data_IF_875434800881
#
_entry.id   IF_875434800881
#
_cell.length_a   1.000
_cell.length_b   1.000
_cell.length_c   1.000
_cell.angle_alpha   90.00
_cell.angle_beta   90.00
_cell.angle_gamma   90.00
#
_symmetry.space_group_name_H-M   'P 1'
#
loop_
_entity.id
_entity.type
_entity.pdbx_description
1 polymer ?
#
# COMPACT_ATOMS: atom_id res chain seq x y z
N UNK A 1 4.08 -11.44 13.37
CA UNK A 1 4.46 -9.88 13.33
C UNK A 1 4.80 -9.06 14.26
N UNK A 2 4.91 -9.05 15.19
CA UNK A 2 5.19 -7.50 16.25
C UNK A 2 6.24 -7.09 15.94
N UNK A 3 7.35 -7.62 15.70
CA UNK A 3 8.26 -7.38 15.65
C UNK A 3 8.92 -6.81 14.20
N UNK A 4 8.02 -6.82 12.97
CA UNK A 4 8.07 -6.32 11.78
C UNK A 4 7.43 -4.88 12.01
N UNK A 5 5.89 -5.24 12.81
CA UNK A 5 5.49 -4.24 12.79
C UNK A 5 6.18 -2.92 13.25
N UNK A 6 7.23 -3.14 14.23
CA UNK A 6 8.02 -1.93 14.64
C UNK A 6 9.05 -1.11 14.42
N UNK A 7 9.52 -1.85 12.72
CA UNK A 7 10.82 -1.46 12.16
C UNK A 7 10.21 -0.09 11.24
N UNK A 8 11.00 1.08 11.38
CA UNK A 8 10.61 1.82 10.61
C UNK A 8 10.27 1.74 9.56
N UNK A 9 9.57 3.04 8.42
CA UNK A 9 8.91 2.63 7.66
C UNK A 9 10.09 3.28 6.72
N UNK A 10 10.99 2.48 5.59
CA UNK A 10 11.60 3.08 5.26
C UNK A 10 12.26 1.71 3.66
N UNK A 11 12.95 2.35 2.50
CA UNK A 11 12.71 1.28 1.31
C UNK A 11 14.26 0.79 1.86
N UNK A 12 14.14 -0.44 1.49
CA UNK A 12 15.56 -1.65 1.42
C UNK A 12 16.34 -1.64 0.18
N UNK A 13 17.36 -1.85 0.39
CA UNK A 13 18.20 -1.58 -0.69
C UNK A 13 17.84 -2.70 -1.82
N UNK A 14 17.84 -4.26 -1.57
CA UNK A 14 16.99 -4.72 -2.55
C UNK A 14 15.85 -5.79 -2.22
N UNK A 15 14.62 -4.98 -3.07
CA UNK A 15 13.07 -5.59 -2.70
C UNK A 15 13.38 -7.08 -3.02
N UNK A 16 13.98 -7.18 -4.28
CA UNK A 16 13.92 -9.06 -4.31
C UNK A 16 13.94 -9.82 -3.72
N UNK A 17 15.00 -8.96 -2.63
CA UNK A 17 15.54 -10.12 -1.49
C UNK A 17 14.64 -9.75 0.01
N UNK A 18 13.67 -10.98 0.86
CA UNK A 18 12.93 -10.18 1.38
C UNK A 18 13.87 -10.40 2.73
N UNK A 19 14.89 -11.09 3.01
CA UNK A 19 15.95 -10.98 4.20
C UNK A 19 15.98 -9.27 4.59
N UNK A 20 16.18 -8.96 3.67
CA UNK A 20 16.43 -7.80 3.45
C UNK A 20 15.77 -6.52 4.76
N UNK A 21 14.36 -7.00 5.02
CA UNK A 21 13.75 -6.21 5.74
C UNK A 21 14.47 -6.54 7.14
N UNK A 22 14.60 -7.67 7.39
CA UNK A 22 14.98 -8.10 8.63
C UNK A 22 16.61 -7.36 8.96
N UNK A 23 17.01 -7.70 7.98
CA UNK A 23 18.48 -7.00 7.81
C UNK A 23 19.14 -5.73 7.96
N UNK A 24 18.17 -4.66 7.41
CA UNK A 24 18.28 -3.44 7.50
C UNK A 24 17.50 -2.86 8.34
N UNK A 25 16.61 -3.63 9.32
CA UNK A 25 15.76 -3.50 9.77
C UNK A 25 14.64 -2.25 9.69
N UNK A 26 13.97 -2.24 8.52
CA UNK A 26 13.52 -1.55 7.81
C UNK A 26 12.21 -1.75 6.96
N UNK A 27 11.38 -1.57 6.59
CA UNK A 27 10.39 -1.63 5.20
C UNK A 27 9.16 -0.90 4.88
N UNK A 28 8.79 -0.56 3.69
CA UNK A 28 7.76 -0.21 3.18
C UNK A 28 6.36 -1.57 3.58
N UNK A 29 5.04 -0.86 3.46
CA UNK A 29 3.77 -1.86 3.35
C UNK A 29 4.17 -2.96 2.70
N UNK A 30 4.85 -2.92 1.24
CA UNK A 30 4.76 -3.79 0.20
C UNK A 30 5.94 -5.03 0.77
N UNK A 31 7.31 -4.47 1.19
CA UNK A 31 8.27 -5.45 1.83
C UNK A 31 8.08 -5.92 2.77
N UNK A 32 7.56 -5.27 3.94
CA UNK A 32 7.23 -5.74 4.84
C UNK A 32 6.09 -6.64 5.19
N UNK A 33 5.08 -6.91 4.75
CA UNK A 33 3.79 -7.51 4.28
C UNK A 33 4.33 -8.88 3.42
N UNK A 34 5.51 -8.66 2.62
CA UNK A 34 5.60 -9.84 1.51
C UNK A 34 6.80 -10.30 2.49
N UNK A 35 7.75 -10.02 3.60
CA UNK A 35 8.71 -10.80 3.84
C UNK A 35 7.62 -11.81 4.98
N UNK A 36 6.59 -11.43 5.51
CA UNK A 36 5.26 -11.92 6.36
C UNK A 36 4.82 -12.95 5.71
N UNK A 37 4.26 -12.68 4.40
CA UNK A 37 3.90 -13.82 3.81
C UNK A 37 4.65 -14.77 3.18
N UNK A 38 5.98 -14.76 2.63
CA UNK A 38 7.22 -15.73 2.90
C UNK A 38 7.09 -16.39 3.82
N UNK A 39 7.49 -15.93 5.10
CA UNK A 39 7.85 -16.75 5.88
C UNK A 39 6.78 -17.61 6.20
N UNK A 40 5.64 -17.27 6.49
CA UNK A 40 4.51 -18.13 6.76
C UNK A 40 3.96 -19.03 5.81
N UNK A 41 4.24 -18.66 4.22
CA UNK A 41 4.43 -20.03 3.42
C UNK A 41 5.70 -21.27 3.71
N UNK A 42 6.47 -20.66 3.93
CA UNK A 42 7.93 -21.56 4.16
C UNK A 42 7.57 -22.02 5.51
N UNK A 43 6.82 -21.80 6.60
CA UNK A 43 6.49 -22.43 7.58
C UNK A 43 5.57 -23.27 7.26
N UNK A 44 4.29 -23.46 6.10
CA UNK A 44 2.87 -24.13 6.54
C UNK A 44 1.63 -23.46 6.66
N UNK A 45 1.90 -21.93 6.73
CA UNK A 45 0.82 -21.35 7.01
C UNK A 45 -0.14 -20.56 6.02
N UNK A 46 -0.50 -21.52 4.72
CA UNK A 46 -0.93 -21.00 3.58
C UNK A 46 -2.25 -20.65 3.66
N UNK A 47 -3.15 -19.95 5.22
CA UNK A 47 -4.08 -19.03 5.74
C UNK A 47 -3.37 -17.35 5.39
N UNK A 48 -2.31 -17.77 5.51
CA UNK A 48 -1.31 -16.02 5.77
C UNK A 48 -1.59 -15.51 4.30
N UNK A 49 -2.13 -14.69 3.41
CA UNK A 49 -2.32 -14.65 2.23
C UNK A 49 -2.08 -13.03 1.96
N UNK A 50 -1.55 -12.75 0.55
CA UNK A 50 -1.08 -11.58 0.56
C UNK A 50 -2.00 -10.81 -0.45
N UNK A 51 -2.48 -9.68 0.14
CA UNK A 51 -3.76 -8.79 -0.90
C UNK A 51 -3.66 -7.40 -1.13
N UNK A 52 -3.90 -6.66 -2.27
CA UNK A 52 -4.13 -5.44 -2.37
C UNK A 52 -5.18 -5.09 -1.38
N UNK A 53 -5.02 -3.71 -0.94
CA UNK A 53 -6.30 -3.57 0.01
C UNK A 53 -6.64 -1.93 -0.68
N UNK A 54 -7.54 -1.59 -1.21
CA UNK A 54 -7.52 -0.51 -2.05
C UNK A 54 -8.66 0.74 -1.44
N UNK A 55 -8.33 2.03 -1.09
CA UNK A 55 -9.02 2.99 0.11
C UNK A 55 -9.31 3.90 -0.76
N UNK A 56 -10.10 4.88 0.02
CA UNK A 56 -9.92 6.02 0.21
C UNK A 56 -9.24 7.13 1.14
N UNK A 57 -7.63 7.75 0.37
CA UNK A 57 -6.89 8.03 1.64
C UNK A 57 -7.06 9.39 1.89
N UNK A 58 -7.38 10.14 3.16
CA UNK A 58 -8.25 11.35 3.48
C UNK A 58 -7.81 11.71 4.24
N UNK A 59 -8.02 13.25 5.08
CA UNK A 59 -7.41 13.78 6.10
C UNK A 59 -7.54 13.37 7.80
N UNK A 60 -8.89 12.49 7.41
CA UNK A 60 -9.02 11.41 8.73
C UNK A 60 -8.02 10.25 8.48
N UNK A 61 -7.93 9.39 8.02
CA UNK A 61 -7.33 8.33 7.60
C UNK A 61 -5.45 8.20 7.34
N UNK A 62 -5.27 9.56 6.63
CA UNK A 62 -3.96 9.87 6.40
C UNK A 62 -4.13 11.42 7.03
N UNK A 63 -3.74 11.92 8.50
CA UNK A 63 -3.74 13.85 8.18
C UNK A 63 -2.81 14.58 7.44
N UNK A 64 -1.60 13.77 7.16
CA UNK A 64 -0.76 14.54 6.31
C UNK A 64 -1.18 15.08 5.39
N UNK A 65 -1.93 14.49 4.63
CA UNK A 65 -2.31 14.77 3.14
C UNK A 65 -3.69 15.65 3.20
N UNK A 66 -4.21 16.37 4.57
CA UNK A 66 -4.94 17.17 4.21
C UNK A 66 -4.87 18.11 3.84
N UNK A 67 -3.67 19.33 3.57
CA UNK A 67 -3.25 20.07 2.98
C UNK A 67 -3.36 19.99 1.62
N UNK A 68 -2.87 19.00 1.11
CA UNK A 68 -2.84 18.80 -0.45
C UNK A 68 -4.30 18.48 -0.75
N UNK A 69 -5.05 17.60 -0.39
CA UNK A 69 -6.89 17.19 -0.18
C UNK A 69 -7.41 18.78 -0.40
N UNK A 70 -7.27 19.56 0.41
CA UNK A 70 -7.87 20.92 0.38
C UNK A 70 -7.24 21.75 -0.49
N UNK A 71 -5.97 22.21 -0.82
CA UNK A 71 -5.18 22.50 -2.36
C UNK A 71 -6.39 22.55 -3.23
N UNK A 72 -6.78 21.44 -3.96
CA UNK A 72 -7.43 20.60 -4.73
C UNK A 72 -8.87 20.45 -5.03
N UNK A 73 -9.16 20.93 -3.28
CA UNK A 73 -10.64 20.39 -3.15
C UNK A 73 -11.45 18.92 -3.51
N UNK A 74 -10.44 18.23 -2.97
CA UNK A 74 -10.43 16.39 -3.10
C UNK A 74 -10.67 15.97 -1.61
N UNK A 75 -12.13 15.25 -1.70
CA UNK A 75 -12.54 14.27 -0.55
C UNK A 75 -11.12 13.42 -0.09
N UNK A 76 -10.70 12.81 -1.34
CA UNK A 76 -9.39 11.93 -1.28
C UNK A 76 -9.02 11.78 -2.05
N UNK A 77 -7.98 10.75 -2.02
CA UNK A 77 -7.18 10.14 -2.71
C UNK A 77 -7.40 8.54 -2.82
N UNK A 78 -7.49 8.08 -4.31
CA UNK A 78 -7.20 6.38 -4.35
C UNK A 78 -5.80 5.91 -3.78
N UNK A 79 -5.89 5.24 -2.66
CA UNK A 79 -4.50 4.40 -2.41
C UNK A 79 -4.82 2.78 -2.42
N UNK A 80 -3.31 2.35 -2.88
CA UNK A 80 -3.17 0.98 -3.48
C UNK A 80 -2.02 0.75 -2.34
N UNK A 81 -2.84 -0.26 -0.68
CA UNK A 81 -1.87 -0.71 -0.02
C UNK A 81 -1.85 -2.25 0.11
N UNK A 82 -0.84 -2.56 0.41
CA UNK A 82 -0.71 -4.13 0.87
C UNK A 82 -0.70 -4.77 1.90
N UNK A 83 -1.60 -5.74 2.49
CA UNK A 83 -1.52 -5.95 3.95
C UNK A 83 -1.62 -7.56 3.47
N UNK A 84 -1.82 -8.13 4.77
CA UNK A 84 -2.38 -9.74 5.15
C UNK A 84 -3.70 -9.98 5.48
N UNK A 85 -4.11 -10.70 4.69
CA UNK A 85 -5.44 -11.69 4.85
C UNK A 85 -5.38 -12.92 5.40
N UNK A 86 -5.76 -12.79 7.05
CA UNK A 86 -5.46 -14.36 7.55
C UNK A 86 -7.13 -14.14 7.59
N UNK A 87 -7.70 -15.61 7.11
CA UNK A 87 -8.95 -16.34 7.29
C UNK A 87 -9.95 -14.98 7.44
N UNK A 88 -9.99 -14.31 6.33
CA UNK A 88 -10.52 -13.02 5.92
C UNK A 88 -10.95 -12.08 6.38
N UNK A 89 -9.67 -11.71 7.84
CA UNK A 89 -9.27 -10.37 8.60
C UNK A 89 -8.16 -9.67 7.91
N UNK A 90 -8.07 -8.66 7.85
CA UNK A 90 -6.56 -7.89 6.96
C UNK A 90 -6.19 -7.12 8.63
N UNK A 91 -4.76 -7.28 7.97
CA UNK A 91 -3.55 -7.62 9.30
C UNK A 91 -2.75 -6.42 8.31
N UNK A 92 -2.61 -4.94 8.59
CA UNK A 92 -1.57 -4.44 8.91
C UNK A 92 -0.66 -3.79 9.41
N UNK A 93 0.22 -4.26 8.96
CA UNK A 93 1.83 -3.84 9.94
C UNK A 93 2.56 -2.59 9.64
N UNK A 94 2.43 -1.70 8.73
CA UNK A 94 2.90 -0.75 8.15
C UNK A 94 3.10 0.41 9.32
N UNK A 95 1.78 0.85 10.41
CA UNK A 95 1.84 1.76 11.09
C UNK A 95 1.46 1.31 12.19
N UNK A 96 2.13 2.15 13.15
CA UNK A 96 1.92 1.60 14.74
C UNK A 96 0.85 2.32 15.59
N UNK A 97 -0.07 1.60 15.67
CA UNK A 97 -1.04 2.51 16.34
C UNK A 97 -2.08 3.17 15.62
N UNK A 98 -1.92 3.36 14.16
CA UNK A 98 -2.83 3.72 13.55
C UNK A 98 -4.00 2.04 13.22
N UNK A 99 -5.14 2.57 13.68
CA UNK A 99 -6.41 1.60 13.28
C UNK A 99 -6.01 2.58 11.55
N UNK A 100 -6.42 1.08 10.87
CA UNK A 100 -6.72 1.09 9.51
C UNK A 100 -7.55 1.93 9.35
N UNK A 101 -7.89 2.90 8.49
CA UNK A 101 -9.85 3.14 8.17
C UNK A 101 -10.67 1.79 8.21
N UNK A 102 -11.77 2.51 8.55
CA UNK A 102 -12.78 1.21 8.98
C UNK A 102 -13.03 0.85 7.51
N UNK A 103 -13.09 -0.43 7.49
CA UNK A 103 -12.78 -1.15 6.23
C UNK A 103 -14.10 -1.23 6.05
N UNK A 104 -15.26 -0.15 6.09
CA UNK A 104 -16.62 0.06 5.97
C UNK A 104 -17.18 1.11 5.31
N UNK A 105 -16.02 2.41 5.38
CA UNK A 105 -16.15 3.81 4.85
C UNK A 105 -15.62 4.46 3.67
N UNK A 106 -14.18 3.15 3.78
CA UNK A 106 -13.23 4.05 2.91
C UNK A 106 -12.91 2.82 1.73
N UNK A 107 -13.32 1.47 2.17
CA UNK A 107 -13.08 0.56 1.23
C UNK A 107 -13.37 0.28 -0.09
N UNK A 108 -12.33 -0.20 -1.11
CA UNK A 108 -13.04 -0.51 -2.48
C UNK A 108 -12.91 -1.88 -2.83
N UNK A 109 -12.00 -2.55 -2.18
CA UNK A 109 -12.00 -3.98 -2.21
C UNK A 109 -10.57 -4.43 -1.92
N UNK A 110 -10.48 -5.82 -1.96
CA UNK A 110 -9.33 -6.77 -1.62
C UNK A 110 -8.75 -7.97 -2.88
N UNK A 111 -8.07 -7.98 -3.16
CA UNK A 111 -7.77 -8.43 -4.56
C UNK A 111 -6.39 -9.35 -3.74
N UNK A 112 -6.24 -10.90 -3.88
CA UNK A 112 -5.13 -11.76 -3.62
C UNK A 112 -3.83 -11.37 -4.54
N UNK A 113 -2.49 -11.48 -4.18
CA UNK A 113 -1.56 -10.98 -4.82
C UNK A 113 -0.41 -11.98 -4.63
N UNK A 114 0.02 -12.51 -5.99
CA UNK A 114 1.07 -13.39 -5.88
C UNK A 114 2.30 -12.41 -5.48
N UNK A 115 3.18 -13.17 -4.55
CA UNK A 115 4.65 -12.41 -4.24
C UNK A 115 5.19 -12.38 -4.82
N UNK A 116 5.40 -12.93 -5.77
CA UNK A 116 6.29 -12.79 -7.40
C UNK A 116 6.37 -11.43 -7.80
N UNK A 117 4.96 -10.92 -7.98
CA UNK A 117 4.77 -10.29 -8.87
C UNK A 117 4.05 -8.86 -8.12
N UNK A 118 4.06 -8.69 -6.90
CA UNK A 118 3.31 -7.52 -5.75
C UNK A 118 3.94 -5.98 -6.45
N UNK A 119 4.97 -6.01 -6.61
CA UNK A 119 5.68 -4.78 -6.96
C UNK A 119 4.99 -4.30 -8.53
N UNK A 120 4.94 -5.09 -9.26
CA UNK A 120 4.59 -5.02 -10.80
C UNK A 120 2.69 -4.88 -10.58
N UNK A 121 2.39 -5.66 -9.80
CA UNK A 121 0.52 -5.39 -9.78
C UNK A 121 0.31 -3.97 -9.32
N UNK A 122 1.21 -4.13 -8.07
CA UNK A 122 0.56 -2.74 -7.32
C UNK A 122 0.90 -1.09 -8.21
N UNK A 123 1.78 -1.15 -8.90
CA UNK A 123 2.01 0.01 -9.65
C UNK A 123 1.22 -0.23 -10.90
N UNK A 124 0.70 -1.52 -11.96
CA UNK A 124 -0.43 -1.16 -12.47
C UNK A 124 -1.75 -1.13 -12.16
N UNK A 125 -1.97 -1.67 -10.61
CA UNK A 125 -3.12 -1.40 -10.18
C UNK A 125 -3.55 0.18 -9.80
N UNK A 126 -2.35 0.63 -9.08
CA UNK A 126 -2.47 1.96 -8.73
C UNK A 126 -2.92 3.06 -9.45
N UNK A 127 -1.88 2.97 -11.20
CA UNK A 127 -2.17 3.43 -12.08
C UNK A 127 -3.48 3.66 -12.57
N UNK A 128 -4.20 2.08 -12.61
CA UNK A 128 -5.71 2.44 -12.95
C UNK A 128 -6.73 2.57 -12.16
N UNK A 129 -5.97 2.94 -11.07
CA UNK A 129 -7.08 3.69 -9.37
C UNK A 129 -7.06 4.98 -9.95
N UNK A 130 -5.95 5.98 -10.69
CA UNK A 130 -5.93 7.28 -10.08
C UNK A 130 -5.70 7.65 -12.02
N UNK A 131 -5.85 6.91 -13.01
CA UNK A 131 -6.34 6.68 -14.22
C UNK A 131 -7.85 7.28 -14.19
N UNK A 132 -8.54 5.97 -13.47
CA UNK A 132 -10.24 6.36 -13.31
C UNK A 132 -10.27 7.88 -12.55
N UNK A 133 -9.73 7.83 -11.71
CA UNK A 133 -9.71 9.00 -10.33
C UNK A 133 -9.40 10.21 -11.40
N UNK A 134 -8.77 10.65 -12.02
CA UNK A 134 -8.71 11.86 -12.74
C UNK A 134 -9.59 12.05 -13.52
N UNK A 135 -10.02 11.04 -14.59
CA UNK A 135 -11.12 11.09 -15.29
C UNK A 135 -12.59 11.95 -14.70
N UNK A 136 -12.33 11.55 -13.27
CA UNK A 136 -13.98 11.80 -12.65
C UNK A 136 -13.59 13.22 -12.09
N UNK A 137 -12.32 13.73 -12.33
CA UNK A 137 -12.13 15.05 -11.57
C UNK A 137 -11.15 15.98 -12.62
N UNK A 138 -11.66 15.93 -13.18
CA UNK A 138 -11.59 16.85 -15.07
C UNK A 138 -10.76 18.28 -14.54
N UNK A 139 -10.61 18.78 -13.58
CA UNK A 139 -10.86 20.19 -13.19
C UNK A 139 -8.95 20.09 -12.60
N UNK A 140 -8.67 18.76 -12.42
CA UNK A 140 -7.54 18.69 -11.99
C UNK A 140 -6.21 19.07 -12.89
N UNK A 141 -5.22 20.10 -12.27
CA UNK A 141 -3.80 20.11 -13.83
C UNK A 141 -3.29 19.36 -13.93
N UNK A 142 -3.38 17.92 -13.80
CA UNK A 142 -2.95 16.43 -13.72
C UNK A 142 -3.44 15.38 -15.09
N UNK A 143 -2.79 15.16 -15.92
CA UNK A 143 -3.19 13.92 -16.67
C UNK A 143 -2.60 12.58 -16.33
N UNK A 144 -3.22 11.85 -16.05
CA UNK A 144 -2.87 10.23 -15.52
C UNK A 144 -1.39 10.24 -16.37
N UNK A 145 -1.40 10.54 -17.53
CA UNK A 145 0.04 10.25 -18.25
C UNK A 145 1.66 11.23 -17.66
N UNK A 146 1.10 11.92 -17.30
CA UNK A 146 1.96 13.06 -16.41
C UNK A 146 2.03 12.27 -14.91
N UNK A 147 1.07 11.59 -13.84
CA UNK A 147 1.19 11.18 -12.64
C UNK A 147 2.66 10.62 -12.59
N UNK A 148 2.41 9.23 -13.92
CA UNK A 148 3.74 8.31 -13.76
C UNK A 148 4.92 8.73 -14.54
N UNK A 149 5.10 9.87 -14.85
CA UNK A 149 6.55 9.76 -15.54
C UNK A 149 7.27 9.73 -14.48
N UNK A 150 8.26 9.27 -13.72
CA UNK A 150 9.61 8.95 -12.77
C UNK A 150 10.41 10.13 -13.42
N UNK A 151 10.52 11.31 -12.03
CA UNK A 151 11.76 11.82 -12.07
C UNK A 151 12.95 11.23 -11.93
N UNK A 152 12.77 11.40 -13.36
CA UNK A 152 14.75 10.99 -13.57
C UNK A 152 15.03 12.61 -13.59
N UNK A 153 16.03 12.47 -12.75
CA UNK A 153 16.92 14.05 -11.98
C UNK A 153 16.46 14.69 -11.01
N UNK A 154 16.58 14.03 -9.82
CA UNK A 154 17.94 15.07 -9.28
C UNK A 154 18.39 13.85 -8.56
#
# INVERSE_FOLDING_TARGET
MHYVAHLPYRRITDKTNLVSVLQEGCGTCSSKHLALAALARETGHAEVQLVFWVFRMNAQNLPPTASILAKYNLDYLPEVHVCLDIKGILHDVTWKGRTLPAPEQDFMFARSADIKQIYHLKKLLHHRCMDAFVAEHPGLPYHSINCFRSAKNV
#
